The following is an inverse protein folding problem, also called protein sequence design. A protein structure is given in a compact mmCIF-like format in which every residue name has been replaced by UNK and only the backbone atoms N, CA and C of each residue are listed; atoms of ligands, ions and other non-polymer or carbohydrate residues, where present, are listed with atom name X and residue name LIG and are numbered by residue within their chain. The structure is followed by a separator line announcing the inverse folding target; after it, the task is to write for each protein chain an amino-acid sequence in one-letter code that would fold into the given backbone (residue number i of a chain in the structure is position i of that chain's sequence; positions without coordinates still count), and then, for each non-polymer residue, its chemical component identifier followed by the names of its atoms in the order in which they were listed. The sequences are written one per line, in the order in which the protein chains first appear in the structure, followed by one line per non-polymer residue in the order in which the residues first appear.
data_IF_554461576440
#
_entry.id   IF_554461576440
#
_cell.length_a   1.000
_cell.length_b   1.000
_cell.length_c   1.000
_cell.angle_alpha   90.00
_cell.angle_beta   90.00
_cell.angle_gamma   90.00
#
_symmetry.space_group_name_H-M   'P 1'
#
loop_
_entity.id
_entity.type
_entity.pdbx_description
1 polymer ?
#
# COMPACT_ATOMS: atom_id res chain seq x y z
N UNK A 1 -48.54 5.67 -38.73
CA UNK A 1 -48.06 4.60 -38.37
C UNK A 1 -46.94 4.48 -37.97
N UNK A 2 -45.98 5.05 -37.45
CA UNK A 2 -44.45 4.63 -36.91
C UNK A 2 -44.04 4.33 -35.90
N UNK A 3 -43.75 2.96 -35.09
CA UNK A 3 -43.40 3.03 -33.75
C UNK A 3 -41.73 3.05 -33.76
N UNK A 4 -41.44 3.60 -33.34
CA UNK A 4 -39.85 3.65 -32.72
C UNK A 4 -39.56 3.07 -31.47
N UNK A 5 -38.76 1.82 -31.55
CA UNK A 5 -38.47 1.41 -30.14
C UNK A 5 -37.10 1.97 -29.76
N UNK A 6 -37.56 2.72 -28.14
CA UNK A 6 -36.32 3.00 -27.11
C UNK A 6 -35.93 1.69 -26.79
N UNK A 7 -34.49 1.38 -27.28
CA UNK A 7 -34.04 0.72 -26.08
C UNK A 7 -33.22 1.49 -25.17
N UNK A 8 -33.73 1.08 -23.84
CA UNK A 8 -33.01 1.48 -22.76
C UNK A 8 -32.10 0.34 -22.09
N UNK A 9 -30.72 0.79 -22.15
CA UNK A 9 -29.71 -0.02 -21.50
C UNK A 9 -29.19 0.39 -20.34
N UNK A 10 -30.29 -0.40 -19.44
CA UNK A 10 -29.72 -0.56 -17.55
C UNK A 10 -28.57 -1.16 -17.56
N UNK A 11 -27.54 0.25 -17.13
CA UNK A 11 -26.33 0.03 -16.76
C UNK A 11 -26.73 -0.32 -15.25
N UNK A 12 -26.55 -1.84 -15.06
CA UNK A 12 -26.39 -2.47 -13.88
C UNK A 12 -25.24 -1.77 -12.83
N UNK A 13 -25.40 -0.20 -12.14
CA UNK A 13 -24.21 0.30 -11.08
C UNK A 13 -24.09 -1.32 -10.26
N UNK A 14 -22.69 -1.47 -10.83
CA UNK A 14 -21.77 -2.57 -9.61
C UNK A 14 -21.34 -1.53 -8.59
N UNK A 15 -21.63 -1.74 -7.79
CA UNK A 15 -21.27 -0.90 -6.50
C UNK A 15 -20.18 -1.54 -6.06
N UNK A 16 -19.32 -0.15 -6.58
CA UNK A 16 -18.16 0.30 -6.49
C UNK A 16 -17.70 0.14 -5.12
N UNK A 17 -17.17 -0.86 -4.84
CA UNK A 17 -16.36 -0.85 -3.05
C UNK A 17 -15.46 -0.29 -3.19
N UNK A 18 -15.78 1.18 -2.36
CA UNK A 18 -15.21 2.23 -1.97
C UNK A 18 -14.07 2.03 -1.32
N UNK A 19 -12.83 1.72 -1.87
CA UNK A 19 -11.55 1.97 -1.15
C UNK A 19 -11.43 2.99 -0.66
N UNK A 20 -11.26 3.14 0.72
CA UNK A 20 -10.96 4.72 1.16
C UNK A 20 -9.04 4.33 1.80
N UNK A 21 -8.40 5.45 0.96
CA UNK A 21 -6.90 5.35 1.18
C UNK A 21 -6.96 6.28 2.05
N UNK A 22 -6.13 5.50 3.57
CA UNK A 22 -5.96 6.55 4.87
C UNK A 22 -4.19 7.00 4.59
N UNK A 23 -3.71 7.93 3.93
CA UNK A 23 -2.62 8.00 3.74
C UNK A 23 -1.82 8.95 4.99
N UNK A 24 -0.62 9.79 4.56
CA UNK A 24 -0.19 10.60 6.00
C UNK A 24 -0.68 11.93 5.92
N UNK A 25 -0.98 12.20 4.99
CA UNK A 25 -2.26 13.58 4.75
C UNK A 25 -2.87 14.05 5.88
N UNK A 26 -3.48 12.72 6.24
CA UNK A 26 -4.36 12.37 7.43
C UNK A 26 -3.83 12.50 9.07
N UNK A 27 -2.75 12.28 9.23
CA UNK A 27 -2.07 12.40 9.54
C UNK A 27 -2.08 13.22 11.00
N UNK A 28 -2.88 13.09 11.89
CA UNK A 28 -2.78 14.02 13.04
C UNK A 28 -1.60 14.23 14.33
N UNK A 29 -1.42 13.32 14.96
CA UNK A 29 -0.11 13.15 15.58
C UNK A 29 1.12 11.74 16.02
N UNK A 30 1.82 11.61 16.11
CA UNK A 30 2.71 10.18 16.01
C UNK A 30 3.71 10.53 17.47
N UNK A 31 3.75 9.72 18.10
CA UNK A 31 4.74 9.40 19.44
C UNK A 31 5.64 7.70 19.27
N UNK A 32 7.05 8.20 19.20
CA UNK A 32 7.62 7.10 19.32
C UNK A 32 8.47 6.79 20.95
N UNK A 33 8.14 5.63 21.31
CA UNK A 33 9.08 5.46 22.68
C UNK A 33 10.28 4.23 22.25
N UNK A 34 11.34 4.67 22.64
CA UNK A 34 12.29 3.77 22.15
C UNK A 34 12.93 2.89 22.96
N UNK A 35 12.82 1.32 22.86
CA UNK A 35 13.88 0.44 24.15
C UNK A 35 15.07 0.69 23.53
N UNK A 36 15.75 -0.56 24.74
CA UNK A 36 16.59 -1.09 24.35
C UNK A 36 17.05 -2.06 23.16
N UNK A 37 18.31 -2.38 22.46
CA UNK A 37 18.15 -3.18 21.32
C UNK A 37 17.10 -3.37 20.13
N UNK A 38 17.39 -1.95 19.99
CA UNK A 38 16.97 -2.14 18.34
C UNK A 38 15.13 -1.72 18.24
N UNK A 39 14.21 -1.85 19.36
CA UNK A 39 12.78 -1.74 19.19
C UNK A 39 12.23 -0.49 19.58
N UNK A 40 11.23 0.07 19.45
CA UNK A 40 10.57 1.02 19.13
C UNK A 40 9.10 0.98 19.34
N UNK A 41 8.27 1.35 20.60
CA UNK A 41 7.13 1.07 20.17
C UNK A 41 6.27 2.98 19.69
N UNK A 42 5.53 2.84 18.20
CA UNK A 42 4.89 3.81 17.83
C UNK A 42 3.45 3.95 17.79
N UNK A 43 3.16 5.54 18.29
CA UNK A 43 1.92 5.65 18.04
C UNK A 43 1.43 6.78 17.30
N UNK A 44 0.52 5.80 16.25
CA UNK A 44 0.13 6.94 14.88
C UNK A 44 -1.18 6.94 15.05
N UNK A 45 -1.67 8.29 14.84
CA UNK A 45 -3.15 8.90 14.96
C UNK A 45 -3.04 9.36 13.93
N UNK A 46 -4.35 9.01 13.30
CA UNK A 46 -4.73 9.50 11.87
C UNK A 46 -6.43 9.83 12.25
N UNK A 47 -6.68 11.00 11.20
CA UNK A 47 -8.31 10.70 11.30
C UNK A 47 -9.24 11.26 9.75
N UNK A 48 -9.72 9.74 9.62
CA UNK A 48 -10.42 9.47 8.47
C UNK A 48 -11.91 9.33 8.59
N UNK A 49 -12.63 9.58 7.93
CA UNK A 49 -14.11 9.27 7.43
C UNK A 49 -14.53 8.01 7.23
N UNK A 50 -14.83 6.94 7.61
CA UNK A 50 -15.36 5.71 7.19
C UNK A 50 -17.17 5.78 7.06
N UNK A 51 -16.94 4.97 5.85
CA UNK A 51 -18.47 4.62 5.44
C UNK A 51 -19.34 4.28 5.87
N UNK A 52 -20.55 3.93 6.74
CA UNK A 52 -21.37 2.96 7.10
C UNK A 52 -21.25 1.79 6.50
N UNK A 53 -21.06 0.39 6.95
CA UNK A 53 -21.09 -0.77 6.11
C UNK A 53 -19.79 -1.59 6.32
N UNK A 54 -20.03 -2.33 5.18
CA UNK A 54 -18.82 -3.30 5.00
C UNK A 54 -17.82 -2.35 3.51
N UNK A 55 -16.52 -1.93 3.89
CA UNK A 55 -15.54 -0.97 2.82
C UNK A 55 -14.14 -1.81 3.55
N UNK A 56 -13.18 -1.94 2.57
CA UNK A 56 -11.98 -1.46 2.14
C UNK A 56 -11.18 -0.53 2.87
N UNK A 57 -10.49 -0.76 3.23
CA UNK A 57 -9.23 0.88 3.77
C UNK A 57 -8.17 0.33 3.48
N UNK A 58 -7.08 1.58 2.64
CA UNK A 58 -6.06 0.74 2.89
C UNK A 58 -4.98 2.15 3.20
N UNK A 59 -3.84 1.83 4.18
CA UNK A 59 -3.33 2.33 5.30
C UNK A 59 -1.92 2.76 4.43
N UNK A 60 -1.82 3.43 3.72
CA UNK A 60 -0.19 3.91 3.21
C UNK A 60 0.43 4.51 4.44
N UNK A 61 1.69 4.56 3.47
CA UNK A 61 3.04 4.94 4.59
C UNK A 61 3.37 4.50 5.94
N UNK A 62 2.89 3.24 6.41
CA UNK A 62 3.19 2.62 7.24
C UNK A 62 4.80 2.37 7.50
N UNK A 63 5.22 2.50 8.72
CA UNK A 63 6.54 2.17 9.35
C UNK A 63 7.40 0.92 8.28
N UNK A 64 8.34 1.29 7.46
CA UNK A 64 8.87 0.48 6.82
C UNK A 64 9.67 -0.97 7.51
N UNK A 65 9.65 -0.94 8.66
CA UNK A 65 10.12 -2.05 9.74
C UNK A 65 9.41 -2.01 10.94
N UNK A 66 8.20 -2.01 10.58
CA UNK A 66 6.81 -2.37 11.80
C UNK A 66 7.20 -4.09 11.91
N UNK A 67 6.79 -4.92 12.53
CA UNK A 67 6.51 -5.38 13.00
C UNK A 67 4.86 -6.25 12.73
N UNK A 68 4.32 -7.14 11.07
CA UNK A 68 3.40 -7.00 11.42
C UNK A 68 2.19 -7.51 12.34
N UNK A 69 2.90 -8.35 13.03
CA UNK A 69 2.05 -9.49 14.16
C UNK A 69 1.75 -8.38 15.21
N UNK A 70 2.40 -7.14 15.09
CA UNK A 70 2.32 -6.19 16.80
C UNK A 70 1.19 -4.88 16.39
N UNK A 71 1.01 -4.83 14.83
CA UNK A 71 -0.04 -4.20 14.76
C UNK A 71 -1.40 -4.16 15.89
N UNK A 72 -1.85 -2.87 16.11
CA UNK A 72 -3.19 -2.72 16.26
C UNK A 72 -3.97 -1.47 16.05
N UNK A 73 -4.81 -2.15 15.44
CA UNK A 73 -6.18 -1.12 14.70
C UNK A 73 -7.22 -0.95 15.88
N UNK A 74 -7.38 0.47 16.18
CA UNK A 74 -8.55 1.02 17.11
C UNK A 74 -8.91 2.01 16.48
N UNK A 75 -10.23 2.38 16.80
CA UNK A 75 -11.30 3.44 16.63
C UNK A 75 -10.80 4.29 17.76
N UNK A 76 -10.49 5.73 18.00
CA UNK A 76 -10.46 6.57 19.17
C UNK A 76 -11.42 7.16 19.32
N UNK A 77 -12.34 7.66 18.51
CA UNK A 77 -14.09 8.17 18.49
C UNK A 77 -15.18 7.35 18.30
N UNK A 78 -14.90 6.05 17.98
CA UNK A 78 -16.21 5.14 18.35
C UNK A 78 -15.01 3.97 18.59
N UNK A 79 -15.53 3.76 19.54
CA UNK A 79 -14.25 2.32 19.97
C UNK A 79 -15.53 1.05 19.71
N UNK A 80 -16.80 1.40 19.62
CA UNK A 80 -17.68 0.14 19.55
C UNK A 80 -18.49 0.00 17.88
N UNK A 81 -18.42 0.84 17.69
CA UNK A 81 -18.70 1.02 15.99
C UNK A 81 -17.58 0.41 14.84
N UNK A 82 -16.70 0.30 15.43
CA UNK A 82 -15.97 -0.23 14.59
C UNK A 82 -15.12 -1.71 14.64
N UNK A 83 -15.63 -2.38 13.53
CA UNK A 83 -15.41 -3.75 13.48
C UNK A 83 -14.28 -4.16 12.68
N UNK A 84 -13.03 -4.16 12.83
CA UNK A 84 -12.01 -5.60 11.86
C UNK A 84 -12.28 -6.29 11.82
N UNK A 85 -12.66 -7.35 10.23
CA UNK A 85 -13.45 -8.41 9.97
C UNK A 85 -11.87 -8.94 9.57
N UNK A 86 -10.89 -8.32 8.68
CA UNK A 86 -9.70 -9.07 8.08
C UNK A 86 -8.82 -7.65 8.39
N UNK A 87 -7.62 -8.46 8.61
CA UNK A 87 -6.64 -7.05 8.88
C UNK A 87 -4.97 -7.32 8.05
N UNK A 88 -4.97 -7.21 6.38
CA UNK A 88 -3.67 -7.43 5.53
C UNK A 88 -2.72 -6.68 5.90
N UNK A 89 -1.90 -7.01 6.08
CA UNK A 89 -0.20 -6.65 6.19
C UNK A 89 0.82 -6.99 4.63
N UNK A 90 0.58 -5.87 3.60
CA UNK A 90 1.31 -6.27 2.22
C UNK A 90 2.54 -5.13 2.63
N UNK A 91 3.46 -6.81 2.95
CA UNK A 91 4.88 -6.05 2.74
C UNK A 91 5.73 -5.91 1.70
N UNK A 92 5.99 -5.14 0.91
CA UNK A 92 6.08 -5.27 -0.51
C UNK A 92 7.85 -5.75 -0.52
N UNK A 93 7.65 -7.23 -0.85
CA UNK A 93 8.32 -8.04 -0.76
C UNK A 93 9.33 -7.44 -2.54
N UNK A 94 9.23 -6.62 -3.24
CA UNK A 94 9.36 -6.08 -4.54
C UNK A 94 9.90 -5.21 -4.65
N UNK A 95 11.07 -4.52 -3.70
CA UNK A 95 11.79 -3.43 -3.94
C UNK A 95 12.29 -3.63 -5.11
N UNK A 96 13.02 -2.43 -5.76
CA UNK A 96 13.80 -2.06 -6.64
C UNK A 96 15.14 -3.10 -6.79
N UNK A 97 15.77 -2.56 -5.66
CA UNK A 97 17.08 -3.23 -5.16
C UNK A 97 16.88 -4.91 -5.11
N UNK A 98 15.70 -5.69 -4.03
CA UNK A 98 15.06 -6.81 -4.02
C UNK A 98 15.08 -7.37 -5.68
N UNK A 99 14.43 -6.66 -6.56
CA UNK A 99 14.20 -7.44 -7.84
C UNK A 99 15.35 -6.87 -8.56
N UNK A 100 16.94 -6.00 -8.66
CA UNK A 100 17.99 -6.43 -9.41
C UNK A 100 18.68 -7.64 -8.78
N UNK A 101 18.35 -7.86 -6.90
CA UNK A 101 18.90 -9.21 -6.27
C UNK A 101 18.96 -10.22 -7.19
N UNK A 102 17.49 -10.59 -7.41
CA UNK A 102 16.82 -11.67 -8.10
C UNK A 102 17.59 -11.38 -9.77
N UNK A 103 18.12 -11.06 -10.40
CA UNK A 103 18.74 -10.52 -11.80
C UNK A 103 20.46 -10.61 -11.75
N UNK A 104 20.92 -11.10 -10.43
CA UNK A 104 22.23 -11.05 -10.37
C UNK A 104 22.43 -12.66 -10.75
N UNK A 105 23.71 -12.71 -11.98
CA UNK A 105 23.94 -13.99 -12.37
C UNK A 105 22.89 -13.66 -13.91
N UNK A 106 21.76 -13.12 -14.12
CA UNK A 106 21.23 -13.43 -15.36
C UNK A 106 21.79 -11.79 -16.10
N UNK A 107 21.39 -11.96 -17.43
CA UNK A 107 21.24 -11.13 -19.17
C UNK A 107 20.70 -9.96 -18.46
N UNK A 108 20.89 -9.08 -18.29
CA UNK A 108 20.01 -7.04 -17.92
C UNK A 108 20.40 -6.62 -19.01
N UNK A 109 19.41 -5.91 -19.85
CA UNK A 109 18.94 -4.62 -20.57
C UNK A 109 19.52 -3.00 -19.78
N UNK A 110 20.54 -2.67 -20.30
CA UNK A 110 20.81 -0.76 -19.20
C UNK A 110 20.17 -0.28 -20.68
N UNK A 111 19.53 0.60 -20.16
CA UNK A 111 19.24 1.91 -21.23
C UNK A 111 20.02 3.00 -20.79
N UNK A 112 20.54 3.61 -21.66
CA UNK A 112 21.46 5.21 -21.69
C UNK A 112 20.32 6.00 -21.78
N UNK A 113 19.92 7.17 -20.92
CA UNK A 113 19.66 8.49 -21.62
C UNK A 113 19.60 8.99 -22.65
N UNK A 114 20.10 8.68 -23.97
CA UNK A 114 20.38 8.29 -25.22
C UNK A 114 19.11 7.38 -25.98
N UNK A 115 18.86 6.41 -25.01
CA UNK A 115 17.51 6.02 -25.50
C UNK A 115 17.84 4.18 -26.08
N UNK A 116 19.81 4.34 -26.13
CA UNK A 116 20.74 2.47 -26.46
C UNK A 116 20.67 2.19 -25.45
N UNK A 117 20.76 1.02 -25.53
CA UNK A 117 21.00 -0.14 -24.69
C UNK A 117 22.12 -0.87 -24.78
N UNK A 118 22.63 -1.74 -23.79
CA UNK A 118 23.61 -2.76 -23.30
C UNK A 118 23.22 -3.86 -22.79
N UNK A 119 23.36 -4.83 -23.70
CA UNK A 119 23.12 -6.30 -22.61
C UNK A 119 24.52 -6.65 -21.90
N UNK A 120 23.83 -7.12 -20.86
CA UNK A 120 25.22 -6.97 -19.80
C UNK A 120 24.87 -7.91 -18.93
N UNK A 121 25.62 -8.80 -18.08
CA UNK A 121 25.24 -10.08 -16.45
C UNK A 121 25.72 -9.04 -15.85
N UNK A 122 24.22 -9.39 -15.23
CA UNK A 122 24.16 -8.53 -13.81
C UNK A 122 25.42 -9.38 -12.56
N UNK A 123 26.48 -8.65 -12.06
CA UNK A 123 27.34 -9.44 -10.86
C UNK A 123 26.98 -9.35 -9.54
N UNK A 124 26.95 -8.07 -9.51
CA UNK A 124 26.44 -7.69 -8.05
C UNK A 124 25.50 -6.23 -8.15
N UNK A 125 24.97 -5.94 -7.17
CA UNK A 125 23.79 -4.62 -6.96
C UNK A 125 24.38 -3.88 -5.76
N UNK A 126 25.65 -4.33 -5.48
CA UNK A 126 26.32 -3.12 -4.54
C UNK A 126 27.80 -2.91 -5.40
N UNK A 127 27.30 -1.55 -5.80
CA UNK A 127 28.96 -0.93 -6.37
C UNK A 127 30.09 -0.70 -5.58
N UNK A 128 30.94 -0.76 -5.61
CA UNK A 128 32.58 0.20 -4.70
C UNK A 128 31.81 1.68 -4.40
N UNK A 129 32.44 1.70 -3.38
CA UNK A 129 31.93 3.10 -2.33
C UNK A 129 33.26 3.69 -3.23
#
# INVERSE_FOLDING_TARGET
MAVVLTLAVSLASGAEAAQVAVGRDVQTDVMVTIYNGNLGLVKDVRQTRLPTGLHETEFTDVAAQIDPTTVHLKSLTDPTGLRILEQNYEYDLLSSGKLMEKYVGRMVRLYNTDGTYLEAKLLSTAGPV
#
